data_IF_035623699931
#
_entry.id   IF_035623699931
#
_cell.length_a   1.000
_cell.length_b   1.000
_cell.length_c   1.000
_cell.angle_alpha   90.00
_cell.angle_beta   90.00
_cell.angle_gamma   90.00
#
_symmetry.space_group_name_H-M   'P 1'
#
loop_
_entity.id
_entity.type
_entity.pdbx_description
1 polymer ?
#
# COMPACT_ATOMS: atom_id res chain seq x y z
N UNK A 1 -2.82 3.29 -24.13
CA UNK A 1 -2.19 2.15 -24.44
C UNK A 1 -2.97 0.65 -24.76
N UNK A 2 -4.00 0.81 -24.19
CA UNK A 2 -5.62 -0.03 -24.48
C UNK A 2 -5.68 0.11 -26.52
N UNK A 3 -5.57 1.16 -26.74
CA UNK A 3 -6.52 1.45 -27.96
C UNK A 3 -4.58 0.38 -28.67
N UNK A 4 -3.20 0.64 -28.75
CA UNK A 4 -2.66 0.17 -29.16
C UNK A 4 -2.82 -1.77 -29.08
N UNK A 5 -2.85 -2.08 -27.73
CA UNK A 5 -3.26 -3.50 -27.10
C UNK A 5 -3.87 -4.42 -27.83
N UNK A 6 -5.08 -3.16 -28.51
CA UNK A 6 -6.97 -4.09 -29.09
C UNK A 6 -6.40 -4.02 -30.33
N UNK A 7 -4.90 -3.25 -30.97
CA UNK A 7 -5.10 -3.44 -32.20
C UNK A 7 -4.02 -4.29 -32.69
N UNK A 8 -3.01 -4.53 -31.39
CA UNK A 8 -2.66 -5.80 -32.10
C UNK A 8 -3.28 -7.40 -31.55
N UNK A 9 -4.43 -7.41 -31.02
CA UNK A 9 -4.91 -8.13 -30.84
C UNK A 9 -5.74 -8.85 -31.81
N UNK A 10 -6.57 -8.02 -32.29
CA UNK A 10 -7.00 -7.38 -34.05
C UNK A 10 -6.17 -8.12 -34.60
N UNK A 11 -4.69 -7.67 -34.61
CA UNK A 11 -3.59 -8.23 -35.71
C UNK A 11 -3.51 -9.55 -35.59
N UNK A 12 -3.51 -10.11 -34.27
CA UNK A 12 -3.23 -11.44 -34.03
C UNK A 12 -4.38 -12.30 -33.99
N UNK A 13 -5.91 -11.98 -34.50
CA UNK A 13 -7.29 -12.79 -34.95
C UNK A 13 -7.13 -13.26 -33.40
N UNK A 14 -7.23 -12.37 -32.63
CA UNK A 14 -7.67 -12.78 -30.83
C UNK A 14 -9.09 -11.71 -30.87
N UNK A 15 -10.53 -12.22 -31.11
CA UNK A 15 -11.73 -11.60 -30.90
C UNK A 15 -12.38 -11.95 -29.69
N UNK A 16 -11.86 -12.84 -29.06
CA UNK A 16 -12.81 -13.03 -27.32
C UNK A 16 -12.34 -11.88 -26.50
N UNK A 17 -13.34 -11.91 -26.38
CA UNK A 17 -14.13 -10.76 -24.86
C UNK A 17 -12.69 -11.35 -23.52
N UNK A 18 -12.14 -10.28 -23.13
CA UNK A 18 -10.97 -10.26 -22.23
C UNK A 18 -11.40 -9.58 -21.00
N UNK A 19 -10.43 -9.66 -19.98
CA UNK A 19 -10.48 -8.65 -18.78
C UNK A 19 -9.28 -7.72 -18.64
N UNK A 20 -9.27 -6.55 -18.76
CA UNK A 20 -8.08 -5.40 -18.59
C UNK A 20 -8.75 -5.17 -16.75
N UNK A 21 -7.35 -5.57 -16.02
CA UNK A 21 -7.22 -5.26 -14.56
C UNK A 21 -6.44 -4.12 -14.63
N UNK A 22 -6.41 -2.96 -13.50
CA UNK A 22 -5.42 -1.71 -13.82
C UNK A 22 -5.53 -0.86 -12.90
N UNK A 23 -4.40 0.17 -12.18
CA UNK A 23 -4.56 0.69 -11.23
C UNK A 23 -6.06 1.02 -11.14
N UNK A 24 -6.19 2.56 -10.11
CA UNK A 24 -6.91 3.53 -9.91
C UNK A 24 -6.44 4.91 -10.93
N UNK A 25 -6.06 4.79 -11.80
CA UNK A 25 -5.54 5.90 -12.73
C UNK A 25 -6.58 5.54 -13.59
N UNK A 26 -6.95 4.11 -14.02
CA UNK A 26 -7.60 4.09 -15.03
C UNK A 26 -9.07 4.01 -14.80
N UNK A 27 -9.58 4.71 -13.47
CA UNK A 27 -10.60 5.02 -13.68
C UNK A 27 -11.38 6.42 -14.62
N UNK A 28 -11.33 6.50 -15.70
CA UNK A 28 -11.78 7.91 -16.25
C UNK A 28 -12.70 7.22 -17.36
N UNK A 29 -13.58 8.17 -18.25
CA UNK A 29 -14.85 8.39 -19.01
C UNK A 29 -13.86 7.48 -20.29
N UNK A 30 -12.79 8.27 -20.57
CA UNK A 30 -12.06 7.47 -21.79
C UNK A 30 -11.47 6.18 -21.75
N UNK A 31 -10.96 5.54 -20.70
CA UNK A 31 -10.44 4.27 -20.18
C UNK A 31 -11.76 3.51 -20.29
N UNK A 32 -12.88 3.54 -19.51
CA UNK A 32 -14.25 3.22 -19.60
C UNK A 32 -14.79 3.09 -21.34
N UNK A 33 -14.93 4.21 -22.29
CA UNK A 33 -14.94 4.52 -23.52
C UNK A 33 -14.11 3.05 -24.67
N UNK A 34 -12.58 3.08 -24.25
CA UNK A 34 -11.53 2.54 -25.19
C UNK A 34 -12.02 0.98 -24.62
N UNK A 35 -12.11 0.81 -23.56
CA UNK A 35 -12.43 -0.86 -23.02
C UNK A 35 -13.57 -1.66 -23.75
N UNK A 36 -14.52 -0.29 -23.43
CA UNK A 36 -15.77 -1.09 -24.44
C UNK A 36 -15.33 -1.19 -25.75
N UNK A 37 -14.70 -0.27 -26.21
CA UNK A 37 -14.94 -0.02 -27.59
C UNK A 37 -13.63 -1.28 -28.35
N UNK A 38 -12.94 -1.96 -26.94
CA UNK A 38 -11.85 -3.21 -27.65
C UNK A 38 -13.23 -4.61 -26.94
N UNK A 39 -13.78 -4.15 -26.84
CA UNK A 39 -14.66 -5.77 -26.72
C UNK A 39 -13.75 -6.38 -24.87
N UNK A 40 -13.93 -5.50 -24.16
CA UNK A 40 -13.26 -6.06 -23.51
C UNK A 40 -13.65 -5.19 -21.37
N UNK A 41 -13.45 -6.33 -20.66
CA UNK A 41 -14.59 -5.56 -19.49
C UNK A 41 -13.46 -5.23 -18.87
N UNK A 42 -13.84 -4.03 -17.96
CA UNK A 42 -12.60 -3.42 -16.70
C UNK A 42 -12.93 -3.98 -15.24
N UNK A 43 -11.16 -4.44 -14.87
CA UNK A 43 -11.64 -4.19 -13.25
C UNK A 43 -10.68 -3.18 -12.69
N UNK A 44 -10.74 -2.27 -12.20
CA UNK A 44 -9.94 -1.28 -11.04
C UNK A 44 -10.17 -0.82 -10.18
N UNK A 45 -9.37 -0.62 -9.47
CA UNK A 45 -9.80 0.01 -7.49
C UNK A 45 -10.27 2.05 -8.03
N UNK A 46 -11.47 1.84 -7.39
CA UNK A 46 -12.22 3.19 -7.56
C UNK A 46 -11.22 4.22 -6.64
N UNK A 47 -10.96 5.34 -6.98
CA UNK A 47 -10.14 6.36 -6.45
C UNK A 47 -11.22 6.61 -5.13
N UNK A 48 -10.73 7.04 -3.77
CA UNK A 48 -11.35 7.36 -2.34
C UNK A 48 -12.20 8.67 -2.36
N UNK A 49 -11.29 9.83 -3.62
CA UNK A 49 -12.10 10.96 -3.59
C UNK A 49 -13.62 10.72 -5.03
N UNK A 50 -13.64 9.46 -5.34
CA UNK A 50 -15.19 9.48 -6.16
C UNK A 50 -16.53 9.03 -5.29
N UNK A 51 -17.77 10.00 -5.64
CA UNK A 51 -18.75 9.91 -5.07
C UNK A 51 -19.27 8.64 -4.62
N UNK A 52 -19.02 8.01 -5.94
CA UNK A 52 -19.70 6.10 -6.54
C UNK A 52 -19.11 5.57 -4.95
N UNK A 53 -17.72 5.83 -4.50
CA UNK A 53 -16.82 4.96 -3.97
C UNK A 53 -17.23 5.47 -1.97
N UNK A 54 -17.26 6.56 -2.14
CA UNK A 54 -17.78 7.12 -0.99
C UNK A 54 -18.94 7.03 -0.61
N UNK A 55 -19.85 6.88 -1.60
CA UNK A 55 -21.64 6.30 -1.38
C UNK A 55 -21.25 4.59 -1.29
N UNK A 56 -20.45 4.01 -2.01
CA UNK A 56 -20.50 2.45 -1.75
C UNK A 56 -20.16 2.13 -0.23
N UNK A 57 -19.10 2.91 0.22
CA UNK A 57 -18.58 2.79 1.02
C UNK A 57 -19.44 2.74 2.38
N UNK A 58 -19.90 3.97 2.62
CA UNK A 58 -21.05 4.54 3.47
C UNK A 58 -22.24 3.44 3.50
N UNK A 59 -23.25 3.40 2.03
CA UNK A 59 -23.50 1.78 2.43
C UNK A 59 -23.53 0.72 2.90
N UNK A 60 -22.09 0.25 2.74
CA UNK A 60 -21.38 -1.22 3.30
C UNK A 60 -21.36 -0.71 5.24
N UNK A 61 -21.48 0.21 5.23
CA UNK A 61 -21.22 0.68 6.65
C UNK A 61 -22.99 0.55 7.59
N UNK A 62 -23.61 0.61 6.45
CA UNK A 62 -25.47 0.28 7.13
C UNK A 62 -25.85 -1.19 7.78
N UNK A 63 -26.60 -0.79 9.09
CA UNK A 63 -27.01 -1.63 9.94
C UNK A 63 -27.62 -3.09 9.40
N UNK A 64 -28.03 -3.00 8.13
CA UNK A 64 -28.68 -4.23 7.10
C UNK A 64 -27.98 -4.88 6.39
N UNK A 65 -26.31 -4.52 5.77
CA UNK A 65 -25.53 -5.01 5.16
C UNK A 65 -24.55 -6.39 5.29
N UNK A 66 -25.66 -7.42 4.34
CA UNK A 66 -25.00 -8.51 4.80
C UNK A 66 -23.51 -8.88 3.73
N UNK A 67 -22.60 -9.10 4.71
CA UNK A 67 -21.34 -9.12 4.05
C UNK A 67 -21.02 -10.83 3.11
N UNK A 68 -20.15 -11.06 2.66
CA UNK A 68 -19.58 -12.26 2.39
C UNK A 68 -19.23 -12.85 4.00
N UNK A 69 -18.97 -14.54 4.16
CA UNK A 69 -18.07 -14.92 5.17
C UNK A 69 -16.74 -14.82 5.06
N UNK A 70 -16.30 -14.38 5.91
CA UNK A 70 -14.42 -14.02 5.98
C UNK A 70 -13.54 -15.25 5.18
N UNK A 71 -13.70 -15.10 3.58
CA UNK A 71 -12.38 -16.11 3.07
C UNK A 71 -10.95 -15.59 3.24
N UNK A 72 -10.51 -16.65 2.57
CA UNK A 72 -8.60 -16.85 1.99
C UNK A 72 -8.46 -16.42 0.71
N UNK A 73 -7.52 -15.79 -0.02
CA UNK A 73 -7.23 -16.12 -1.22
C UNK A 73 -5.75 -17.16 -0.88
N UNK A 74 -5.54 -17.54 -1.72
CA UNK A 74 -3.90 -18.33 -1.82
C UNK A 74 -2.84 -17.30 -1.72
N UNK A 75 -3.15 -16.09 -1.16
CA UNK A 75 -1.66 -15.96 -1.19
C UNK A 75 -0.87 -15.81 -0.28
N UNK A 76 0.26 -15.36 -0.46
CA UNK A 76 1.59 -15.47 0.74
C UNK A 76 1.38 -15.18 2.10
N UNK A 77 0.80 -14.23 2.47
CA UNK A 77 0.20 -13.53 3.99
C UNK A 77 -1.14 -14.08 4.44
N UNK A 78 -1.74 -14.61 4.21
CA UNK A 78 -2.57 -15.44 5.44
C UNK A 78 -3.92 -14.54 5.31
N UNK A 79 -4.18 -13.31 4.58
CA UNK A 79 -5.01 -12.14 4.92
C UNK A 79 -6.22 -12.89 4.71
N UNK A 80 -6.94 -12.26 5.12
CA UNK A 80 -8.62 -13.09 5.27
C UNK A 80 -9.55 -11.34 4.98
N UNK A 81 -10.34 -11.48 3.94
CA UNK A 81 -11.31 -11.27 3.16
C UNK A 81 -12.91 -10.94 3.28
N UNK A 82 -13.46 -9.89 3.36
CA UNK A 82 -14.77 -9.84 3.25
C UNK A 82 -15.39 -9.18 2.03
N UNK A 83 -16.47 -9.22 1.14
CA UNK A 83 -16.58 -8.54 -0.03
C UNK A 83 -18.50 -8.22 0.38
N UNK A 84 -18.31 -7.04 -0.34
CA UNK A 84 -19.94 -6.87 -0.28
C UNK A 84 -19.88 -5.90 -1.59
N UNK A 85 -21.27 -6.31 -2.25
CA UNK A 85 -21.39 -5.65 -3.64
C UNK A 85 -22.49 -4.92 -4.29
N UNK A 86 -22.41 -3.97 -4.26
CA UNK A 86 -23.72 -2.56 -4.92
C UNK A 86 -23.49 -2.61 -6.63
N UNK A 87 -24.31 -1.90 -6.96
CA UNK A 87 -23.73 -1.93 -8.23
C UNK A 87 -24.58 -0.06 -8.38
N UNK A 88 -23.78 0.55 -9.23
CA UNK A 88 -23.82 2.41 -9.61
C UNK A 88 -23.77 2.53 -11.17
N UNK A 89 -24.13 3.70 -11.32
CA UNK A 89 -23.27 4.11 -12.68
C UNK A 89 -22.34 5.18 -12.58
N UNK A 90 -21.35 5.32 -13.51
CA UNK A 90 -19.92 6.17 -13.20
C UNK A 90 -19.90 6.45 -14.65
N UNK A 91 -20.27 8.11 -15.27
CA UNK A 91 -19.68 8.48 -16.97
C UNK A 91 -20.66 7.90 -17.65
N UNK A 92 -21.73 7.45 -17.48
CA UNK A 92 -23.37 6.54 -18.05
C UNK A 92 -22.71 5.41 -18.50
N UNK A 93 -22.05 4.63 -17.50
CA UNK A 93 -21.98 3.32 -17.69
C UNK A 93 -21.65 2.86 -16.57
N UNK A 94 -22.76 1.83 -16.57
CA UNK A 94 -23.33 0.50 -15.57
C UNK A 94 -21.82 -0.03 -15.03
N UNK A 95 -21.61 0.17 -13.89
CA UNK A 95 -20.63 -0.74 -12.68
C UNK A 95 -21.18 -1.21 -11.83
N UNK A 96 -20.21 -2.09 -11.51
CA UNK A 96 -20.54 -3.08 -10.48
C UNK A 96 -19.19 -2.21 -9.15
N UNK A 97 -19.40 -2.09 -7.94
CA UNK A 97 -18.76 -1.89 -6.75
C UNK A 97 -18.61 -2.58 -5.79
N UNK A 98 -17.22 -3.39 -5.70
CA UNK A 98 -16.95 -4.37 -4.66
C UNK A 98 -16.35 -3.92 -3.54
N UNK A 99 -17.15 -3.78 -2.30
CA UNK A 99 -16.26 -3.09 -1.00
C UNK A 99 -15.51 -4.01 -0.82
N UNK A 100 -14.14 -4.33 -0.89
CA UNK A 100 -12.97 -5.07 -0.36
C UNK A 100 -12.88 -5.03 1.25
N UNK A 101 -13.09 -5.94 2.74
CA UNK A 101 -12.34 -5.45 3.58
C UNK A 101 -10.96 -6.44 3.95
N UNK A 102 -9.81 -5.99 4.42
CA UNK A 102 -8.49 -6.81 4.32
C UNK A 102 -8.24 -6.59 5.42
N UNK A 103 -7.95 -7.52 6.35
CA UNK A 103 -6.99 -7.60 7.68
C UNK A 103 -5.57 -7.39 7.49
N UNK A 104 -4.71 -7.32 6.62
CA UNK A 104 -3.49 -7.29 6.00
C UNK A 104 -3.12 -5.49 5.83
N UNK A 105 -4.70 -5.11 5.01
CA UNK A 105 -4.55 -3.17 5.25
C UNK A 105 -4.41 -3.14 6.65
N UNK A 106 -5.77 -3.33 7.50
CA UNK A 106 -6.15 -3.60 8.89
C UNK A 106 -4.68 -3.00 9.82
N UNK A 107 -3.90 -4.22 9.61
CA UNK A 107 -2.40 -3.96 10.13
C UNK A 107 -1.18 -3.14 9.73
N UNK A 108 -1.36 -3.05 8.29
CA UNK A 108 -0.32 -1.75 7.92
C UNK A 108 -0.99 -0.69 8.24
N UNK A 109 -1.99 -0.35 8.00
CA UNK A 109 -3.25 1.20 8.15
C UNK A 109 -2.50 1.62 9.71
N UNK A 110 -2.93 0.45 10.23
CA UNK A 110 -3.27 0.25 11.68
C UNK A 110 -2.03 1.25 12.59
N UNK A 111 -0.87 0.62 12.02
CA UNK A 111 0.47 1.29 12.59
C UNK A 111 0.63 2.75 12.11
N UNK A 112 -0.10 3.41 11.19
CA UNK A 112 -0.06 4.59 10.45
C UNK A 112 -0.82 5.59 11.28
N UNK A 113 -2.21 5.03 11.38
CA UNK A 113 -3.37 5.58 11.99
C UNK A 113 -3.16 5.75 13.49
N UNK A 114 -2.47 4.97 14.48
CA UNK A 114 -1.71 4.63 15.49
C UNK A 114 -0.58 5.70 15.45
N UNK A 115 0.44 6.03 14.99
CA UNK A 115 1.22 7.70 14.85
C UNK A 115 0.71 8.63 14.81
N UNK A 116 -0.67 8.62 13.63
CA UNK A 116 -1.40 10.11 13.33
C UNK A 116 -1.67 10.12 14.66
N UNK A 117 -2.77 9.33 15.63
CA UNK A 117 -3.05 9.40 16.64
C UNK A 117 -2.37 9.68 17.87
N UNK A 118 -1.46 9.60 17.64
CA UNK A 118 -0.10 9.61 18.75
C UNK A 118 0.53 11.14 18.66
N UNK A 119 0.24 11.73 17.69
CA UNK A 119 0.59 12.77 17.32
C UNK A 119 -0.22 14.10 17.41
N UNK A 120 -1.62 13.56 17.08
CA UNK A 120 -2.95 14.62 17.04
C UNK A 120 -2.66 14.98 18.66
N UNK A 121 -2.91 13.95 19.88
CA UNK A 121 -2.45 13.64 21.13
C UNK A 121 -1.77 14.40 22.02
N UNK A 122 -0.25 14.88 21.15
CA UNK A 122 0.76 15.09 21.53
C UNK A 122 0.75 16.94 21.36
N UNK A 123 -0.49 16.94 20.02
CA UNK A 123 -0.19 18.62 19.65
C UNK A 123 -1.32 19.30 20.55
N UNK A 124 -2.34 18.51 20.85
CA UNK A 124 -3.42 19.13 21.88
C UNK A 124 -3.30 18.69 22.84
N UNK A 125 -2.27 17.81 23.46
CA UNK A 125 -1.70 18.49 24.82
C UNK A 125 -0.66 19.51 24.84
N UNK A 126 0.07 20.29 24.13
CA UNK A 126 0.69 21.63 24.06
C UNK A 126 -0.44 22.95 23.42
N UNK A 127 -1.11 22.60 23.14
CA UNK A 127 -2.21 23.28 22.80
C UNK A 127 -2.95 23.46 24.33
N UNK A 128 -3.47 22.74 25.21
CA UNK A 128 -4.01 22.75 26.10
C UNK A 128 -3.34 23.15 26.92
N UNK A 129 -1.79 22.88 27.49
CA UNK A 129 -1.22 23.92 27.87
C UNK A 129 -0.84 24.90 27.68
N UNK A 130 -0.39 25.48 26.25
CA UNK A 130 -0.70 26.45 26.18
C UNK A 130 -1.64 27.46 26.72
N UNK A 131 -2.94 27.07 26.47
CA UNK A 131 -4.20 28.06 26.44
C UNK A 131 -4.53 28.02 28.61
N UNK A 132 -4.00 27.11 28.93
CA UNK A 132 -4.32 26.98 30.49
C UNK A 132 -2.90 27.71 31.13
N UNK A 133 -1.93 28.27 30.48
CA UNK A 133 -0.64 28.78 31.20
C UNK A 133 -1.04 30.58 30.51
N UNK A 134 -2.25 30.89 29.52
CA UNK A 134 -2.26 32.19 29.28
C UNK A 134 -3.27 33.41 29.36
N UNK A 135 -2.93 33.85 30.74
CA UNK A 135 -4.48 34.39 31.38
C UNK A 135 -4.61 36.11 29.93
N UNK A 136 -5.76 36.17 29.72
CA UNK A 136 -6.65 37.33 29.28
C UNK A 136 -7.05 38.11 30.15
N UNK A 137 -6.43 39.42 30.48
CA UNK A 137 -7.22 40.36 30.94
C UNK A 137 -8.98 41.11 30.61
N UNK A 138 -9.33 40.73 29.42
CA UNK A 138 -10.78 40.91 29.20
C UNK A 138 -11.74 39.52 28.51
N UNK A 139 -12.46 39.70 29.14
CA UNK A 139 -13.55 37.68 28.63
C UNK A 139 -13.47 38.27 27.16
N UNK A 140 -13.83 39.21 26.45
CA UNK A 140 -13.98 39.28 24.61
C UNK A 140 -12.66 39.05 23.99
N UNK A 141 -11.75 38.97 24.36
CA UNK A 141 -10.16 38.99 23.87
C UNK A 141 -10.23 37.23 24.28
N UNK A 142 -10.55 36.67 25.81
CA UNK A 142 -10.17 35.37 25.87
C UNK A 142 -11.67 34.22 24.59
N UNK A 143 -12.54 35.34 24.45
CA UNK A 143 -13.44 34.42 23.87
C UNK A 143 -13.47 34.50 22.16
N UNK A 144 -12.48 35.98 21.81
CA UNK A 144 -12.46 35.61 20.35
C UNK A 144 -10.99 34.81 20.12
N UNK A 145 -10.27 34.96 21.09
CA UNK A 145 -9.05 33.75 21.08
C UNK A 145 -9.44 31.78 20.66
N UNK A 146 -10.71 31.54 22.01
CA UNK A 146 -11.50 30.23 21.74
C UNK A 146 -11.71 30.25 20.29
N UNK A 147 -12.61 30.88 19.90
CA UNK A 147 -13.36 30.98 18.34
C UNK A 147 -12.18 30.63 17.72
N UNK A 148 -10.97 31.14 17.91
CA UNK A 148 -10.01 31.17 16.96
C UNK A 148 -8.94 29.95 16.87
N UNK A 149 -9.26 29.45 18.24
CA UNK A 149 -8.67 28.16 18.32
C UNK A 149 -9.53 26.87 17.76
N UNK A 150 -11.27 27.42 18.02
CA UNK A 150 -12.07 26.51 17.17
C UNK A 150 -11.90 26.01 15.87
N UNK A 151 -11.65 27.13 15.23
CA UNK A 151 -11.69 26.85 14.01
C UNK A 151 -10.26 26.39 13.07
N UNK A 152 -9.43 26.82 14.31
CA UNK A 152 -8.09 26.01 13.40
C UNK A 152 -8.33 24.51 13.93
N UNK A 153 -8.46 24.18 15.27
CA UNK A 153 -8.60 22.86 15.69
C UNK A 153 -9.89 21.86 14.64
N UNK A 154 -8.91 20.74 14.04
CA UNK A 154 -9.61 19.85 13.04
C UNK A 154 -8.68 18.46 13.61
N UNK A 155 -9.36 17.95 14.86
CA UNK A 155 -8.76 16.71 15.53
C UNK A 155 -9.87 16.07 14.63
N UNK A 156 -9.28 14.95 14.64
CA UNK A 156 -9.56 13.38 13.62
C UNK A 156 -9.85 12.38 14.73
N UNK A 157 -9.18 12.30 15.88
CA UNK A 157 -9.32 11.25 16.77
C UNK A 157 -10.02 11.26 18.24
N UNK A 158 -9.70 12.32 18.35
CA UNK A 158 -10.50 13.48 19.78
C UNK A 158 -10.99 13.74 19.39
N UNK A 159 -11.93 14.62 20.59
CA UNK A 159 -13.02 15.20 20.89
C UNK A 159 -12.56 16.41 21.43
N UNK A 160 -12.27 17.67 21.12
CA UNK A 160 -12.12 18.94 21.95
C UNK A 160 -13.10 19.75 22.28
N UNK A 161 -13.46 19.73 24.00
CA UNK A 161 -14.58 20.62 24.42
C UNK A 161 -13.97 21.90 24.84
N UNK A 162 -14.00 23.54 24.79
CA UNK A 162 -13.06 23.94 25.00
C UNK A 162 -14.19 25.23 25.62
N UNK A 163 -13.94 25.66 26.95
CA UNK A 163 -14.31 26.77 27.67
C UNK A 163 -13.44 28.07 28.01
N UNK A 164 -14.17 28.74 28.18
CA UNK A 164 -13.27 30.18 28.80
C UNK A 164 -13.56 29.96 30.52
N UNK A 165 -12.48 30.27 31.01
CA UNK A 165 -12.68 30.06 32.61
C UNK A 165 -12.11 31.47 33.14
N UNK A 166 -12.90 32.27 34.41
CA UNK A 166 -12.78 32.95 35.27
C UNK A 166 -12.32 33.06 36.73
N UNK A 167 -11.55 33.37 36.59
CA UNK A 167 -10.20 33.48 38.11
C UNK A 167 -10.29 34.35 38.32
N UNK A 168 -10.53 34.49 39.41
CA UNK A 168 -10.58 36.43 40.13
C UNK A 168 -9.93 35.91 41.20
N UNK A 169 -8.34 36.25 41.11
CA UNK A 169 -7.12 36.00 42.42
C UNK A 169 -6.89 37.70 43.13
N UNK A 170 -6.26 37.64 44.50
CA UNK A 170 -5.69 38.83 44.59
C UNK A 170 -4.31 38.98 43.57
N UNK A 171 -4.49 40.26 43.81
CA UNK A 171 -3.36 41.18 43.04
C UNK A 171 -1.47 41.37 43.85
N UNK A 172 -1.07 40.51 43.11
CA UNK A 172 0.38 40.21 43.98
C UNK A 172 1.11 41.90 43.72
N UNK A 173 1.28 43.19 44.78
CA UNK A 173 2.04 44.05 44.33
C UNK A 173 3.59 43.87 44.76
N UNK A 174 4.34 44.39 44.13
CA UNK A 174 5.81 44.59 44.69
C UNK A 174 5.41 45.91 46.39
N UNK A 175 5.86 44.60 47.02
CA UNK A 175 6.60 44.85 48.61
C UNK A 175 5.94 44.63 49.26
N UNK A 176 5.83 45.25 51.10
CA UNK A 176 5.02 44.72 52.15
C UNK A 176 3.74 45.69 51.78
N UNK A 177 2.35 44.80 52.14
CA UNK A 177 1.21 45.70 51.57
C UNK A 177 1.08 46.98 53.24
N UNK A 178 0.82 47.69 52.79
CA UNK A 178 0.28 48.73 53.86
C UNK A 178 -0.64 48.50 55.19
N UNK A 179 -0.44 48.38 56.06
CA UNK A 179 -1.19 48.05 57.58
C UNK A 179 -2.76 48.85 57.12
N UNK A 180 -3.81 47.80 56.96
CA UNK A 180 -5.14 48.02 56.76
C UNK A 180 -5.43 48.28 55.70
N UNK A 181 -4.71 47.91 54.53
CA UNK A 181 -5.06 48.15 53.23
C UNK A 181 -5.95 47.12 52.67
N UNK A 182 -7.34 47.08 51.79
CA UNK A 182 -7.99 45.89 51.47
C UNK A 182 -7.16 45.40 50.57
N UNK A 183 -7.37 43.94 49.86
CA UNK A 183 -6.66 43.51 48.94
C UNK A 183 -7.51 43.75 47.84
N UNK A 184 -6.27 43.91 46.93
CA UNK A 184 -7.06 44.47 45.06
C UNK A 184 -7.58 43.52 44.55
N UNK A 185 -7.93 42.70 43.85
CA UNK A 185 -8.66 41.68 42.89
C UNK A 185 -8.27 42.27 41.84
N UNK A 186 -7.81 41.12 41.22
CA UNK A 186 -7.72 41.14 39.71
C UNK A 186 -8.32 39.79 39.57
N UNK A 187 -9.31 39.99 38.22
CA UNK A 187 -10.20 39.22 37.28
C UNK A 187 -9.32 38.49 36.26
N UNK A 188 -8.80 37.53 35.72
CA UNK A 188 -8.72 36.99 34.46
C UNK A 188 -8.98 35.70 34.12
N UNK A 189 -9.58 35.71 32.46
CA UNK A 189 -9.95 34.82 31.93
C UNK A 189 -8.56 33.50 31.09
N UNK A 190 -9.05 32.41 31.44
CA UNK A 190 -8.21 31.38 30.67
C UNK A 190 -8.91 30.48 29.74
N UNK A 191 -8.52 29.76 28.95
CA UNK A 191 -8.99 28.79 27.80
C UNK A 191 -8.61 27.45 28.77
N UNK A 192 -9.93 26.72 29.01
CA UNK A 192 -9.57 25.19 29.53
C UNK A 192 -9.92 24.55 28.15
N UNK A 193 -9.59 23.73 27.75
CA UNK A 193 -9.65 22.64 27.10
C UNK A 193 -9.70 21.13 27.89
N UNK A 194 -11.00 20.22 27.57
CA UNK A 194 -10.92 19.42 28.03
C UNK A 194 -10.46 17.85 26.37
N UNK A 195 -9.39 17.61 26.73
CA UNK A 195 -9.48 16.40 25.36
C UNK A 195 -9.69 15.27 25.74
N UNK A 196 -11.08 14.58 25.10
CA UNK A 196 -11.13 13.12 25.32
C UNK A 196 -11.05 12.48 23.81
N UNK A 197 -10.62 11.14 23.94
CA UNK A 197 -10.12 10.46 23.11
C UNK A 197 -11.78 9.76 22.26
N UNK A 198 -11.85 9.84 21.20
CA UNK A 198 -13.04 9.44 20.04
C UNK A 198 -12.92 8.14 19.63
N UNK A 199 -13.24 6.87 20.58
CA UNK A 199 -13.52 5.99 20.25
C UNK A 199 -14.64 5.58 19.07
N UNK A 200 -15.69 6.07 18.95
CA UNK A 200 -15.84 5.79 17.03
C UNK A 200 -15.29 6.67 15.94
N UNK A 201 -14.64 7.50 16.03
CA UNK A 201 -13.92 8.36 14.92
C UNK A 201 -12.57 7.36 14.53
N UNK A 202 -12.28 6.74 16.09
CA UNK A 202 -10.90 6.43 15.49
C UNK A 202 -11.43 4.45 15.17
N UNK A 203 -12.81 4.30 15.80
CA UNK A 203 -12.77 2.46 14.48
C UNK A 203 -13.29 3.36 13.31
N UNK A 204 -13.88 4.06 13.32
CA UNK A 204 -14.25 4.25 11.73
C UNK A 204 -13.57 4.63 10.80
N UNK A 205 -12.39 5.07 11.53
CA UNK A 205 -11.43 5.68 10.43
C UNK A 205 -10.34 4.06 10.41
N UNK A 206 -10.03 3.21 11.27
CA UNK A 206 -9.66 2.44 11.11
C UNK A 206 -10.41 1.22 9.93
N UNK A 207 -11.65 1.60 10.00
CA UNK A 207 -12.58 0.73 8.92
C UNK A 207 -12.32 0.69 7.88
N UNK A 208 -12.78 2.31 7.62
CA UNK A 208 -12.12 3.24 6.11
C UNK A 208 -10.77 2.86 5.82
N UNK A 209 -10.11 2.96 6.63
CA UNK A 209 -8.18 2.53 6.02
C UNK A 209 -8.04 0.93 5.51
N UNK A 210 -8.76 -0.05 6.36
CA UNK A 210 -8.63 -1.48 6.24
C UNK A 210 -9.57 -1.92 5.13
N UNK A 211 -10.91 -1.00 4.28
CA UNK A 211 -11.18 -1.07 3.10
C UNK A 211 -11.07 -0.30 1.85
N UNK A 212 -11.17 -0.54 0.64
CA UNK A 212 -10.89 -0.52 -0.50
C UNK A 212 -12.32 -1.11 -1.12
N UNK A 213 -12.75 -0.02 -2.49
CA UNK A 213 -13.66 -0.61 -3.15
C UNK A 213 -12.74 -0.68 -5.27
N UNK A 214 -13.64 -2.06 -5.51
CA UNK A 214 -12.92 -2.60 -6.76
C UNK A 214 -14.47 -1.73 -7.48
N UNK A 215 -13.99 -1.17 -8.62
CA UNK A 215 -15.02 -0.62 -9.63
C UNK A 215 -14.79 -2.14 -10.97
N UNK A 216 -16.17 -2.46 -11.10
CA UNK A 216 -16.44 -3.55 -12.71
C UNK A 216 -17.66 -3.28 -13.96
N UNK A 217 -16.85 -3.45 -14.95
CA UNK A 217 -17.72 -3.65 -15.89
C UNK A 217 -17.95 -5.10 -16.17
N UNK A 218 -17.45 -6.13 -15.69
CA UNK A 218 -17.81 -7.59 -15.69
C UNK A 218 -18.68 -8.03 -15.42
N UNK A 219 -19.84 -8.89 -16.55
CA UNK A 219 -21.05 -9.28 -16.22
C UNK A 219 -21.27 -10.02 -14.92
N UNK A 220 -22.09 -10.37 -14.58
CA UNK A 220 -22.56 -11.68 -12.98
C UNK A 220 -22.05 -12.44 -13.69
N UNK A 221 -21.78 -13.03 -15.24
CA UNK A 221 -21.59 -14.11 -15.37
C UNK A 221 -20.47 -14.21 -17.06
N UNK A 222 -19.33 -14.34 -16.86
CA UNK A 222 -18.52 -14.29 -17.77
C UNK A 222 -17.67 -15.67 -18.26
N UNK A 223 -18.26 -16.21 -19.92
CA UNK A 223 -17.38 -17.14 -20.32
C UNK A 223 -18.16 -18.81 -19.71
N UNK A 224 -19.21 -18.47 -19.11
CA UNK A 224 -19.58 -19.42 -18.46
C UNK A 224 -19.44 -20.03 -16.77
N UNK A 225 -18.70 -19.01 -16.55
CA UNK A 225 -17.97 -18.54 -14.90
C UNK A 225 -19.02 -18.08 -14.01
N UNK A 226 -19.47 -18.08 -12.72
CA UNK A 226 -20.06 -16.91 -12.18
C UNK A 226 -19.03 -15.63 -11.50
N UNK A 227 -18.95 -14.68 -11.37
CA UNK A 227 -18.07 -13.71 -11.52
C UNK A 227 -18.49 -12.86 -10.02
N UNK A 228 -18.53 -13.59 -9.12
CA UNK A 228 -18.89 -12.72 -7.69
C UNK A 228 -17.96 -11.95 -7.32
N UNK A 229 -18.31 -11.10 -6.51
CA UNK A 229 -17.16 -10.33 -5.75
C UNK A 229 -16.14 -10.83 -5.19
N UNK A 230 -16.10 -12.27 -4.72
CA UNK A 230 -14.42 -13.46 -4.55
C UNK A 230 -14.08 -12.91 -6.12
N UNK A 231 -14.10 -13.45 -7.04
CA UNK A 231 -13.43 -14.01 -8.26
C UNK A 231 -13.50 -12.56 -8.71
N UNK A 232 -14.01 -11.43 -8.47
CA UNK A 232 -13.12 -10.48 -9.05
C UNK A 232 -12.15 -10.02 -8.13
N UNK A 233 -12.13 -10.35 -7.15
CA UNK A 233 -11.15 -9.45 -5.89
C UNK A 233 -9.85 -11.12 -6.18
N UNK A 234 -10.17 -11.66 -6.25
CA UNK A 234 -9.43 -12.40 -7.22
C UNK A 234 -8.59 -12.17 -8.15
N UNK A 235 -9.33 -12.44 -9.43
CA UNK A 235 -8.39 -11.60 -11.01
C UNK A 235 -7.81 -10.31 -10.50
N UNK A 236 -8.19 -9.31 -9.24
CA UNK A 236 -7.57 -8.08 -9.13
C UNK A 236 -6.48 -8.75 -8.71
N UNK A 237 -6.16 -9.36 -7.80
CA UNK A 237 -4.81 -9.55 -6.85
C UNK A 237 -3.98 -10.15 -7.66
N UNK A 238 -4.95 -11.38 -8.71
CA UNK A 238 -3.83 -12.23 -9.28
C UNK A 238 -2.87 -11.34 -10.27
N UNK A 239 -3.53 -10.12 -11.02
CA UNK A 239 -2.85 -9.27 -12.07
C UNK A 239 -1.57 -8.52 -11.17
N UNK A 240 -2.11 -8.06 -9.83
CA UNK A 240 -0.96 -7.28 -8.86
C UNK A 240 0.24 -8.53 -8.97
N UNK A 241 -0.22 -9.35 -8.60
CA UNK A 241 0.73 -10.88 -8.43
C UNK A 241 1.58 -11.23 -9.87
N UNK A 242 0.80 -11.01 -10.84
CA UNK A 242 1.49 -11.15 -11.89
C UNK A 242 2.29 -10.22 -12.36
N UNK A 243 1.91 -8.34 -12.35
CA UNK A 243 3.17 -7.34 -12.80
C UNK A 243 4.09 -7.37 -11.69
N UNK A 244 3.96 -7.30 -10.63
CA UNK A 244 4.94 -7.81 -8.96
C UNK A 244 5.94 -8.58 -9.71
N UNK A 245 5.13 -9.88 -10.39
CA UNK A 245 6.20 -11.08 -11.30
C UNK A 245 6.67 -10.67 -12.31
N UNK A 246 6.51 -9.81 -13.27
CA UNK A 246 6.60 -9.39 -14.72
C UNK A 246 7.88 -7.77 -14.31
N UNK A 247 8.04 -7.13 -13.14
CA UNK A 247 8.21 -6.06 -13.04
C UNK A 247 9.67 -6.11 -13.68
N UNK A 248 10.65 -7.20 -13.11
CA UNK A 248 12.01 -7.02 -13.95
C UNK A 248 11.93 -7.54 -15.41
N UNK A 249 11.20 -8.05 -16.47
CA UNK A 249 11.03 -7.96 -17.42
C UNK A 249 11.00 -5.93 -18.18
N UNK A 250 10.19 -5.35 -16.97
CA UNK A 250 10.13 -4.00 -17.58
C UNK A 250 11.19 -3.14 -17.22
N UNK A 251 12.40 -4.00 -16.97
CA UNK A 251 13.82 -3.18 -16.99
C UNK A 251 14.58 -2.96 -18.05
N UNK A 252 14.73 -1.47 -18.46
CA UNK A 252 15.37 -1.30 -19.44
C UNK A 252 16.63 -2.19 -20.04
N UNK A 253 17.17 -2.82 -18.73
CA UNK A 253 18.63 -3.25 -18.98
C UNK A 253 18.31 -4.78 -19.44
N UNK A 254 16.70 -5.07 -19.62
CA UNK A 254 16.93 -6.60 -20.36
C UNK A 254 15.98 -6.09 -21.60
N UNK A 255 15.68 -5.13 -21.93
CA UNK A 255 14.56 -5.28 -22.87
C UNK A 255 14.86 -3.84 -24.01
N UNK A 256 15.78 -3.10 -23.58
CA UNK A 256 16.00 -2.16 -24.50
C UNK A 256 16.87 -2.78 -26.06
N UNK A 257 17.71 -4.16 -25.49
CA UNK A 257 18.44 -4.83 -26.34
C UNK A 257 17.86 -5.39 -27.60
N UNK A 258 16.75 -5.94 -27.58
CA UNK A 258 16.09 -6.94 -28.04
C UNK A 258 15.19 -6.48 -28.98
N UNK A 259 15.45 -6.00 -30.53
CA UNK A 259 15.04 -5.46 -31.47
C UNK A 259 13.85 -6.87 -32.55
N UNK A 260 12.52 -6.78 -32.07
CA UNK A 260 11.90 -8.13 -32.70
C UNK A 260 11.03 -7.21 -33.55
N UNK A 261 11.17 -7.96 -34.68
CA UNK A 261 10.70 -7.16 -36.55
C UNK A 261 9.54 -7.66 -36.76
N UNK A 262 9.35 -8.78 -36.35
CA UNK A 262 8.38 -9.81 -36.75
C UNK A 262 7.13 -10.16 -35.54
N UNK A 263 5.78 -10.74 -35.65
CA UNK A 263 5.18 -10.53 -34.36
C UNK A 263 4.98 -11.99 -34.33
N UNK A 264 5.29 -13.12 -34.95
CA UNK A 264 5.60 -14.50 -34.33
C UNK A 264 6.84 -14.32 -33.28
N UNK A 265 8.03 -13.84 -33.49
CA UNK A 265 9.16 -13.85 -32.75
C UNK A 265 8.75 -13.11 -31.56
N UNK A 266 7.67 -11.45 -31.46
CA UNK A 266 7.22 -11.77 -30.01
C UNK A 266 6.51 -12.52 -29.41
N UNK A 267 5.90 -13.18 -29.76
CA UNK A 267 5.11 -14.47 -29.37
C UNK A 267 6.26 -15.12 -28.69
N UNK A 268 7.25 -15.61 -29.38
CA UNK A 268 8.30 -17.02 -29.38
C UNK A 268 9.16 -16.33 -27.78
N UNK A 269 9.45 -14.79 -27.94
CA UNK A 269 10.03 -14.06 -27.07
C UNK A 269 9.37 -14.25 -25.41
N UNK A 270 8.18 -13.81 -25.55
CA UNK A 270 7.41 -14.03 -24.62
C UNK A 270 7.19 -15.33 -24.24
N UNK A 271 7.26 -16.49 -24.66
CA UNK A 271 7.39 -17.83 -24.41
C UNK A 271 8.60 -17.80 -23.73
N UNK A 272 9.62 -17.61 -23.83
CA UNK A 272 10.43 -17.38 -23.67
C UNK A 272 11.08 -17.04 -21.94
N UNK A 273 10.38 -15.73 -21.83
CA UNK A 273 10.52 -14.97 -20.72
C UNK A 273 9.43 -15.33 -19.73
N UNK A 274 8.48 -16.25 -20.47
CA UNK A 274 7.34 -16.73 -19.39
C UNK A 274 8.41 -18.05 -18.54
N UNK A 275 8.95 -18.66 -19.15
CA UNK A 275 10.24 -19.75 -18.85
C UNK A 275 10.78 -19.49 -18.27
N UNK A 276 11.58 -18.33 -18.71
CA UNK A 276 12.62 -17.69 -17.67
C UNK A 276 12.30 -17.70 -16.36
N UNK A 277 11.03 -16.65 -16.39
CA UNK A 277 10.46 -16.07 -15.39
C UNK A 277 10.00 -16.99 -14.21
N UNK A 278 9.12 -18.37 -14.90
CA UNK A 278 9.49 -19.34 -13.96
C UNK A 278 10.35 -20.13 -13.32
N UNK A 279 11.22 -20.46 -14.24
CA UNK A 279 12.90 -20.92 -13.91
C UNK A 279 13.28 -19.80 -12.58
N UNK A 280 13.54 -18.91 -12.87
CA UNK A 280 13.89 -18.02 -11.97
C UNK A 280 12.57 -17.44 -10.61
N UNK A 281 11.42 -18.17 -10.71
CA UNK A 281 10.77 -18.26 -9.23
C UNK A 281 11.07 -19.33 -8.70
N UNK A 282 11.09 -20.28 -9.28
CA UNK A 282 11.41 -21.91 -8.78
C UNK A 282 12.83 -21.70 -8.01
N UNK A 283 14.14 -21.18 -8.73
CA UNK A 283 14.97 -20.80 -8.19
C UNK A 283 15.32 -20.02 -6.78
N UNK A 284 14.62 -18.51 -7.08
CA UNK A 284 14.20 -18.13 -5.69
C UNK A 284 13.59 -18.70 -4.39
N UNK A 285 12.47 -19.88 -5.03
CA UNK A 285 11.97 -20.61 -4.14
C UNK A 285 13.08 -21.40 -2.84
N UNK A 286 13.50 -22.63 -3.99
CA UNK A 286 14.48 -22.54 -3.97
C UNK A 286 15.58 -22.68 -2.26
N UNK A 287 16.25 -21.13 -3.26
CA UNK A 287 17.23 -20.38 -1.99
C UNK A 287 16.49 -19.60 -0.86
N UNK A 288 15.09 -19.22 -1.13
CA UNK A 288 14.66 -18.78 0.05
C UNK A 288 14.12 -20.17 1.22
N UNK A 289 13.95 -21.01 0.91
CA UNK A 289 13.49 -21.92 1.83
C UNK A 289 14.96 -22.30 3.01
N UNK A 290 16.31 -21.88 2.85
CA UNK A 290 17.32 -22.48 3.48
C UNK A 290 17.85 -21.29 4.43
N UNK A 291 16.91 -20.11 3.81
CA UNK A 291 17.25 -18.79 4.53
C UNK A 291 16.09 -18.37 5.79
N UNK A 292 16.48 -18.24 6.94
CA UNK A 292 15.97 -18.04 8.10
C UNK A 292 15.97 -16.64 8.78
N UNK A 293 14.87 -16.06 9.96
CA UNK A 293 15.41 -15.00 10.43
C UNK A 293 16.79 -15.08 11.52
N UNK A 294 16.68 -16.34 11.95
CA UNK A 294 17.88 -17.05 12.93
C UNK A 294 19.53 -17.05 11.76
N UNK A 295 19.47 -17.44 10.90
CA UNK A 295 20.57 -17.49 9.58
C UNK A 295 19.83 -16.69 8.19
N UNK A 296 19.99 -15.19 8.46
CA UNK A 296 19.81 -14.49 7.30
C UNK A 296 21.09 -14.65 6.43
N UNK A 297 20.87 -14.11 5.10
CA UNK A 297 22.12 -13.96 4.20
C UNK A 297 22.40 -12.60 4.30
N UNK A 298 23.57 -12.17 3.88
CA UNK A 298 24.40 -11.12 4.28
C UNK A 298 24.69 -10.43 2.64
N UNK A 299 23.46 -9.17 2.39
CA UNK A 299 23.52 -8.33 1.43
C UNK A 299 24.94 -7.39 1.67
N UNK A 300 25.01 -6.74 0.24
CA UNK A 300 25.98 -5.77 0.24
C UNK A 300 26.09 -4.76 1.73
N UNK A 301 26.61 -4.56 2.01
CA UNK A 301 27.04 -3.35 3.26
C UNK A 301 26.65 -4.23 4.20
N UNK A 302 26.50 -5.20 4.36
CA UNK A 302 26.47 -6.54 5.91
C UNK A 302 24.76 -6.27 6.16
N UNK A 303 24.29 -5.74 5.11
CA UNK A 303 22.67 -5.38 5.24
C UNK A 303 21.88 -7.24 5.71
N UNK A 304 21.14 -7.29 6.53
CA UNK A 304 20.52 -9.07 7.13
C UNK A 304 19.43 -8.84 5.68
N UNK A 305 19.47 -10.06 5.35
CA UNK A 305 18.51 -10.48 4.12
C UNK A 305 17.82 -11.60 4.64
N UNK A 306 16.39 -11.02 5.13
CA UNK A 306 15.53 -12.60 5.77
C UNK A 306 14.62 -13.31 4.66
N UNK A 307 14.35 -12.65 3.40
CA UNK A 307 14.05 -12.77 2.44
C UNK A 307 14.12 -12.55 0.76
N UNK A 308 15.96 -12.95 0.85
CA UNK A 308 15.74 -12.06 -0.47
C UNK A 308 15.22 -12.34 -1.66
N UNK A 309 15.35 -10.88 -2.72
CA UNK A 309 14.95 -11.32 -3.88
C UNK A 309 15.71 -11.92 -4.86
N UNK A 310 15.38 -12.64 -5.89
CA UNK A 310 16.34 -13.64 -6.95
C UNK A 310 17.39 -12.82 -7.55
N UNK A 311 17.18 -11.52 -7.77
CA UNK A 311 17.65 -10.04 -7.74
C UNK A 311 19.31 -9.79 -6.80
N UNK A 312 18.97 -9.68 -5.27
CA UNK A 312 19.88 -9.77 -4.42
C UNK A 312 20.48 -11.07 -4.07
N UNK A 313 19.88 -12.30 -4.93
CA UNK A 313 20.83 -13.46 -5.00
C UNK A 313 21.87 -13.39 -6.23
N UNK A 314 21.71 -12.88 -6.82
CA UNK A 314 22.28 -12.50 -8.13
C UNK A 314 23.22 -11.71 -8.14
N UNK A 315 23.31 -10.30 -7.39
CA UNK A 315 24.07 -9.50 -6.91
C UNK A 315 25.36 -10.26 -5.95
N UNK A 316 25.46 -11.20 -5.30
CA UNK A 316 25.66 -11.83 -4.74
C UNK A 316 27.02 -12.85 -5.46
N UNK A 317 27.03 -12.75 -6.68
CA UNK A 317 27.63 -13.89 -7.47
C UNK A 317 28.22 -12.94 -8.55
N UNK A 318 27.47 -11.60 -8.53
CA UNK A 318 28.19 -10.51 -9.93
C UNK A 318 29.70 -10.10 -9.73
N UNK A 319 30.61 -10.71 -9.14
CA UNK A 319 32.07 -10.24 -9.01
C UNK A 319 32.73 -11.62 -9.01
N UNK A 320 31.92 -13.11 -9.14
CA UNK A 320 32.58 -14.15 -9.09
C UNK A 320 33.03 -14.55 -10.28
N UNK A 321 34.28 -14.31 -10.76
CA UNK A 321 34.79 -14.74 -11.96
C UNK A 321 35.49 -15.78 -12.12
N UNK A 322 35.51 -16.54 -13.28
CA UNK A 322 36.18 -18.10 -14.08
C UNK A 322 37.36 -17.51 -14.60
N UNK A 323 38.12 -18.21 -14.44
CA UNK A 323 39.62 -18.05 -14.80
C UNK A 323 39.53 -19.05 -16.06
N UNK A 324 39.84 -18.99 -17.54
CA UNK A 324 40.02 -19.89 -18.24
C UNK A 324 41.03 -20.12 -18.72
N UNK A 325 42.16 -21.12 -18.39
CA UNK A 325 43.55 -21.53 -18.42
C UNK A 325 43.73 -22.33 -20.08
N UNK A 326 44.21 -21.58 -21.04
CA UNK A 326 44.26 -22.69 -22.27
C UNK A 326 45.50 -23.34 -22.10
N UNK A 327 45.13 -25.00 -21.74
CA UNK A 327 46.81 -25.52 -22.00
C UNK A 327 47.24 -25.81 -23.27
N UNK A 328 48.85 -25.98 -23.10
CA UNK A 328 49.54 -26.27 -24.51
C UNK A 328 49.19 -27.13 -25.30
N UNK A 329 48.39 -28.17 -24.71
CA UNK A 329 47.50 -29.26 -25.88
C UNK A 329 46.28 -28.92 -26.15
N UNK A 330 45.75 -27.74 -26.06
CA UNK A 330 44.63 -26.74 -26.57
C UNK A 330 43.35 -27.39 -25.55
N UNK A 331 43.50 -28.14 -24.41
CA UNK A 331 42.63 -28.14 -23.09
C UNK A 331 42.19 -26.84 -22.46
N UNK A 332 40.92 -26.83 -22.08
CA UNK A 332 40.27 -25.81 -21.48
C UNK A 332 40.34 -26.00 -19.88
N UNK A 333 40.67 -25.15 -19.20
CA UNK A 333 41.06 -25.92 -17.45
C UNK A 333 40.24 -24.27 -17.02
N UNK A 334 39.07 -24.46 -16.20
CA UNK A 334 38.69 -23.38 -15.36
C UNK A 334 39.20 -23.34 -14.42
N UNK A 335 38.93 -22.25 -13.74
CA UNK A 335 39.25 -22.16 -12.02
C UNK A 335 38.39 -21.17 -11.65
N UNK A 336 38.52 -20.47 -10.30
CA UNK A 336 37.60 -19.27 -9.48
C UNK A 336 38.99 -18.58 -9.39
N UNK A 337 38.70 -17.08 -10.12
CA UNK A 337 39.92 -16.51 -9.29
C UNK A 337 39.94 -16.41 -7.82
N UNK A 338 39.21 -16.51 -6.79
CA UNK A 338 38.57 -16.37 -5.63
C UNK A 338 37.80 -17.20 -4.79
N UNK A 339 37.83 -17.89 -3.91
CA UNK A 339 37.30 -18.66 -3.29
C UNK A 339 35.91 -18.28 -2.91
N UNK A 340 34.93 -18.82 -3.10
CA UNK A 340 33.50 -18.55 -2.72
C UNK A 340 33.47 -17.98 -1.65
N UNK A 341 32.49 -16.87 -0.69
CA UNK A 341 32.28 -16.80 0.22
C UNK A 341 31.18 -17.72 0.87
N UNK A 342 31.46 -17.32 2.02
CA UNK A 342 30.72 -18.57 2.46
C UNK A 342 28.93 -18.58 2.41
N UNK A 343 28.53 -17.41 2.30
CA UNK A 343 26.68 -17.30 1.73
C UNK A 343 26.74 -17.78 0.37
N UNK A 344 27.83 -17.53 -0.25
CA UNK A 344 27.78 -18.05 -1.65
C UNK A 344 27.65 -19.74 -1.72
N UNK A 345 28.82 -20.26 -1.42
CA UNK A 345 28.25 -21.43 -0.91
C UNK A 345 27.06 -22.12 -0.22
N UNK A 346 26.47 -21.59 0.84
CA UNK A 346 25.66 -21.90 1.39
C UNK A 346 24.28 -21.53 0.84
N UNK A 347 24.34 -20.68 -0.58
CA UNK A 347 23.09 -20.64 -1.58
C UNK A 347 23.33 -21.67 -2.54
N UNK A 348 24.71 -22.33 -3.25
CA UNK A 348 24.95 -23.11 -4.35
C UNK A 348 24.38 -24.82 -3.15
N UNK A 349 24.74 -24.77 -2.04
CA UNK A 349 23.85 -26.19 -1.30
C UNK A 349 22.88 -26.05 -1.08
N UNK A 350 22.32 -25.31 -1.17
CA UNK A 350 20.41 -24.90 -1.47
C UNK A 350 19.92 -25.21 -2.42
N UNK A 351 20.64 -25.05 -3.86
CA UNK A 351 20.28 -25.71 -4.93
C UNK A 351 21.08 -26.44 -5.00
N UNK A 352 21.43 -27.43 -4.35
CA UNK A 352 22.19 -28.62 -4.49
C UNK A 352 23.20 -29.25 -5.71
N UNK A 353 24.10 -28.19 -5.37
CA UNK A 353 25.38 -27.49 -6.32
C UNK A 353 26.25 -27.39 -5.30
N UNK A 354 27.78 -27.18 -5.79
CA UNK A 354 28.88 -26.96 -5.15
C UNK A 354 29.54 -25.98 -6.21
N UNK A 355 30.93 -25.98 -5.71
CA UNK A 355 31.96 -25.10 -6.61
C UNK A 355 32.58 -25.77 -7.63
N UNK A 356 32.39 -26.99 -7.84
CA UNK A 356 32.45 -28.01 -9.12
C UNK A 356 31.65 -26.88 -10.84
N UNK A 357 30.26 -26.62 -10.32
CA UNK A 357 30.12 -26.14 -11.57
C UNK A 357 30.45 -24.79 -12.37
N UNK A 358 31.94 -24.00 -11.52
CA UNK A 358 32.79 -23.22 -11.86
C UNK A 358 34.10 -23.81 -12.31
N UNK A 359 34.83 -24.94 -11.90
CA UNK A 359 35.74 -25.73 -11.90
C UNK A 359 35.58 -26.69 -13.44
#
# INVERSE_FOLDING_TARGET
>A
MLSRVHEQLKQAKIEDEWIYVADSAAMTKETLAQTKAANAFLITRGPSSLRIVKTALAEADAEDTTWSDPFTLAERNGATYRVWETASTYEGHPVRLIVVESSALDQRKGKTLEKERTKEAELLREEQARWERHPFSCREDAEQALASLKASLRPRFHRVEAAVEEIVRLKKRRGRPKKGAEPEVETLYFLHLDVEFDQDAWEQARRKASRFVLVTTVPKEWKGQPMDAQEILKLYKGQISVEMNFAFLKDPFFTDEIYVKKPERVAVLGYLFLLALAIYRVFQRRVRQFITPEHPLKGPGGRKLTRPTGQAIFQLFQYVNVVLFKLPDGRIQRSLDRSLTPDQRRILQGLGMDESIYV
#
